data_IF_993144823095
#
_entry.id   IF_993144823095
#
_cell.length_a   1.000
_cell.length_b   1.000
_cell.length_c   1.000
_cell.angle_alpha   90.00
_cell.angle_beta   90.00
_cell.angle_gamma   90.00
#
_symmetry.space_group_name_H-M   'P 1'
#
loop_
_entity.id
_entity.type
_entity.pdbx_description
1 polymer ?
#
# COMPACT_ATOMS: atom_id res chain seq x y z
N UNK A 1 22.03 0.05 36.45
CA UNK A 1 21.73 1.41 35.60
C UNK A 1 20.22 1.37 34.77
N UNK A 2 19.44 2.07 35.80
CA UNK A 2 18.83 3.31 35.66
C UNK A 2 18.39 3.90 34.38
N UNK A 3 16.48 4.07 34.06
CA UNK A 3 15.78 4.90 33.58
C UNK A 3 15.94 5.45 32.41
N UNK A 4 15.04 5.76 31.39
CA UNK A 4 13.89 6.38 31.56
C UNK A 4 13.17 5.81 30.19
N UNK A 5 11.55 5.71 31.03
CA UNK A 5 10.44 5.76 29.94
C UNK A 5 9.61 7.28 30.21
N UNK A 6 9.19 7.74 29.48
CA UNK A 6 7.98 8.78 29.57
C UNK A 6 6.58 8.08 29.15
N UNK A 7 5.93 8.13 29.85
CA UNK A 7 4.59 7.39 30.10
C UNK A 7 4.05 8.22 31.43
N UNK A 8 3.43 8.70 31.61
CA UNK A 8 2.74 9.58 32.26
C UNK A 8 1.38 8.90 32.98
N UNK A 9 1.90 8.02 34.11
CA UNK A 9 0.86 7.43 34.71
C UNK A 9 0.25 7.97 35.59
N UNK A 10 -1.24 8.17 36.10
CA UNK A 10 -1.57 7.68 37.34
C UNK A 10 -2.76 6.32 37.06
N UNK A 11 -2.66 5.76 38.26
CA UNK A 11 -3.45 4.39 38.62
C UNK A 11 -4.49 4.20 39.76
N UNK A 12 -5.53 3.48 39.56
CA UNK A 12 -6.29 2.70 40.90
C UNK A 12 -7.26 2.27 40.22
N UNK A 13 -7.46 0.89 40.68
CA UNK A 13 -7.88 -0.39 40.47
C UNK A 13 -9.43 -0.95 40.66
N UNK A 14 -9.71 -1.90 40.37
CA UNK A 14 -11.16 -2.97 40.07
C UNK A 14 -12.45 -2.32 39.73
N UNK A 15 -13.48 -3.06 39.87
CA UNK A 15 -13.87 -4.29 39.15
C UNK A 15 -15.20 -4.13 38.25
N UNK A 16 -15.48 -5.28 37.34
CA UNK A 16 -16.60 -5.86 36.88
C UNK A 16 -17.60 -5.37 35.41
N UNK A 17 -17.65 -6.11 34.43
CA UNK A 17 -18.55 -5.73 33.06
C UNK A 17 -20.20 -6.97 33.74
N UNK A 18 -20.94 -7.12 32.47
CA UNK A 18 -21.38 -6.43 31.38
C UNK A 18 -22.51 -6.57 31.24
N UNK A 19 -23.23 -6.14 30.27
CA UNK A 19 -24.64 -6.93 29.29
C UNK A 19 -24.67 -6.34 27.86
N UNK A 20 -24.78 -7.01 26.76
CA UNK A 20 -24.54 -7.83 25.59
C UNK A 20 -26.24 -7.37 25.21
N UNK A 21 -26.43 -6.68 23.70
CA UNK A 21 -27.37 -7.23 22.94
C UNK A 21 -26.93 -7.24 21.55
N UNK A 22 -27.25 -7.72 21.05
CA UNK A 22 -26.50 -8.47 19.36
C UNK A 22 -27.14 -7.86 18.45
N UNK A 23 -26.58 -7.50 17.15
CA UNK A 23 -27.17 -7.34 15.54
C UNK A 23 -27.35 -6.65 14.90
N UNK A 24 -26.11 -6.38 14.34
CA UNK A 24 -26.45 -5.49 12.77
C UNK A 24 -25.26 -5.18 12.18
N UNK A 25 -25.15 -5.77 10.82
CA UNK A 25 -24.17 -5.65 9.26
C UNK A 25 -23.18 -4.44 9.49
N UNK A 26 -21.76 -4.82 9.48
CA UNK A 26 -20.72 -3.60 9.90
C UNK A 26 -19.96 -4.33 8.35
N UNK A 27 -19.98 -3.55 7.24
CA UNK A 27 -18.62 -3.46 6.99
C UNK A 27 -18.66 -2.06 6.07
N UNK A 28 -18.32 -0.95 7.04
CA UNK A 28 -17.59 0.47 6.38
C UNK A 28 -16.20 0.21 8.26
N UNK A 29 -16.08 -0.13 7.59
CA UNK A 29 -14.67 -0.06 8.66
C UNK A 29 -13.89 1.01 8.30
N UNK A 30 -14.35 1.99 8.59
CA UNK A 30 -13.68 3.67 8.78
C UNK A 30 -12.70 3.24 9.98
N UNK A 31 -11.39 3.04 9.82
CA UNK A 31 -10.44 2.90 11.23
C UNK A 31 -10.80 4.47 11.49
N UNK A 32 -11.39 5.31 12.63
CA UNK A 32 -11.48 7.04 12.66
C UNK A 32 -9.87 7.30 12.74
N UNK A 33 -9.56 7.66 12.10
CA UNK A 33 -7.81 8.29 12.11
C UNK A 33 -7.83 9.57 12.72
N UNK A 34 -7.12 9.92 13.43
CA UNK A 34 -6.97 11.17 14.43
C UNK A 34 -5.83 11.57 15.43
N UNK A 35 -6.01 12.92 15.99
CA UNK A 35 -4.95 13.68 17.12
C UNK A 35 -6.18 12.92 18.69
N UNK A 36 -5.40 12.15 19.53
CA UNK A 36 -5.91 11.78 20.82
C UNK A 36 -5.22 13.84 21.51
N UNK A 37 -6.32 14.64 22.21
CA UNK A 37 -5.97 15.28 23.12
C UNK A 37 -6.23 15.33 24.28
N UNK A 38 -5.29 14.83 25.39
CA UNK A 38 -5.54 15.25 26.63
C UNK A 38 -6.08 16.86 26.99
N UNK A 39 -7.19 16.86 27.94
CA UNK A 39 -7.84 17.92 28.01
C UNK A 39 -8.69 17.77 29.09
N UNK A 40 -8.32 19.55 30.02
CA UNK A 40 -9.39 19.75 31.40
C UNK A 40 -9.97 20.65 30.87
N UNK A 41 -11.44 20.68 30.98
CA UNK A 41 -12.45 21.60 30.71
C UNK A 41 -12.66 22.66 32.05
N UNK A 42 -12.91 23.75 31.43
CA UNK A 42 -13.39 24.64 32.47
C UNK A 42 -14.30 24.54 33.33
N UNK A 43 -14.66 24.69 34.72
CA UNK A 43 -15.76 24.37 35.36
C UNK A 43 -17.09 25.66 34.64
N UNK A 44 -16.53 26.34 34.16
CA UNK A 44 -17.47 27.27 33.70
C UNK A 44 -18.37 27.01 32.65
N UNK A 45 -18.23 25.41 31.33
CA UNK A 45 -18.61 25.52 30.28
C UNK A 45 -18.29 24.06 29.76
N UNK A 46 -19.34 23.41 29.47
CA UNK A 46 -19.04 21.95 28.63
C UNK A 46 -18.71 21.98 26.94
N UNK A 47 -18.95 23.58 26.66
CA UNK A 47 -19.58 23.20 25.40
C UNK A 47 -17.43 23.82 24.36
N UNK A 48 -17.13 22.97 23.98
CA UNK A 48 -15.68 23.22 23.18
C UNK A 48 -16.26 23.10 21.86
N UNK A 49 -14.99 24.21 20.87
CA UNK A 49 -14.49 23.53 19.49
C UNK A 49 -13.35 23.45 19.44
N UNK A 50 -13.04 22.58 18.73
CA UNK A 50 -11.67 22.33 18.80
C UNK A 50 -11.00 22.38 17.08
N UNK A 51 -10.68 23.23 16.71
CA UNK A 51 -9.92 23.53 15.22
C UNK A 51 -8.00 22.84 15.17
N UNK A 52 -7.96 22.37 14.33
CA UNK A 52 -6.52 22.11 13.72
C UNK A 52 -5.98 22.55 12.86
N UNK A 53 -5.17 23.47 12.97
CA UNK A 53 -4.75 24.72 11.26
C UNK A 53 -2.88 23.80 11.34
N UNK A 54 -2.96 24.12 9.93
CA UNK A 54 -1.45 24.27 9.42
C UNK A 54 -0.72 25.52 9.66
N UNK A 55 0.53 25.42 10.03
CA UNK A 55 1.13 26.65 10.54
C UNK A 55 1.40 27.61 9.06
N UNK A 56 0.24 28.70 9.19
CA UNK A 56 0.21 29.56 7.60
C UNK A 56 -1.22 29.73 6.87
N UNK A 57 -1.76 28.47 7.73
CA UNK A 57 -2.90 28.65 6.23
C UNK A 57 -4.32 29.06 7.70
N UNK A 58 -5.59 29.49 7.56
CA UNK A 58 -6.78 29.80 7.99
C UNK A 58 -7.99 28.86 7.59
N UNK A 59 -7.34 28.12 7.06
CA UNK A 59 -8.87 27.09 6.92
C UNK A 59 -8.04 25.59 7.96
N UNK A 60 -8.99 25.08 8.30
CA UNK A 60 -8.90 24.41 9.58
C UNK A 60 -9.07 22.63 8.93
N UNK A 61 -7.80 22.21 8.77
CA UNK A 61 -7.88 20.88 8.79
C UNK A 61 -8.72 19.29 9.35
N UNK A 62 -9.28 20.46 10.62
CA UNK A 62 -10.40 19.65 11.31
C UNK A 62 -10.81 20.28 12.29
N UNK A 63 -12.34 20.21 12.45
CA UNK A 63 -12.94 21.04 13.45
C UNK A 63 -14.00 20.44 14.18
N UNK A 64 -13.86 19.82 14.95
CA UNK A 64 -15.08 19.36 15.92
C UNK A 64 -15.33 19.82 17.18
N UNK A 65 -17.12 19.88 17.46
CA UNK A 65 -17.35 20.78 18.52
C UNK A 65 -17.88 19.55 19.79
N UNK A 66 -17.96 19.61 20.73
CA UNK A 66 -18.54 19.18 21.52
C UNK A 66 -19.10 19.89 22.70
N UNK A 67 -20.48 19.63 23.21
CA UNK A 67 -21.52 20.03 24.22
C UNK A 67 -21.19 20.30 25.57
N UNK A 68 -20.78 19.26 25.81
CA UNK A 68 -20.95 18.18 27.59
C UNK A 68 -19.42 17.64 27.74
N UNK A 69 -18.40 18.39 27.64
CA UNK A 69 -17.07 18.07 28.39
C UNK A 69 -16.98 18.27 29.65
N UNK A 70 -16.72 17.59 30.47
CA UNK A 70 -16.67 17.26 32.44
C UNK A 70 -15.64 16.78 32.50
N UNK A 71 -14.68 16.97 33.18
CA UNK A 71 -13.78 16.75 33.93
C UNK A 71 -12.43 16.37 32.63
N UNK A 72 -11.12 15.99 33.49
CA UNK A 72 -10.31 15.51 32.84
C UNK A 72 -10.71 14.00 31.71
N UNK A 73 -10.50 14.26 30.73
CA UNK A 73 -10.58 12.98 29.34
C UNK A 73 -9.78 13.60 28.45
N UNK A 74 -9.40 12.43 27.19
CA UNK A 74 -9.38 12.77 26.12
C UNK A 74 -9.88 12.89 25.14
N UNK A 75 -9.90 14.00 24.07
CA UNK A 75 -10.59 14.63 23.62
C UNK A 75 -9.97 13.91 21.49
N UNK A 76 -10.62 12.88 21.15
CA UNK A 76 -9.92 12.73 19.83
C UNK A 76 -10.60 13.57 18.56
N UNK A 77 -9.98 13.72 17.89
CA UNK A 77 -10.09 14.92 16.87
C UNK A 77 -10.05 13.83 15.34
N UNK A 78 -10.98 13.93 14.48
CA UNK A 78 -10.72 12.69 13.56
C UNK A 78 -10.05 13.25 12.52
N UNK A 79 -8.85 13.17 12.17
CA UNK A 79 -7.65 13.55 10.72
C UNK A 79 -7.27 12.82 9.94
N UNK A 80 -7.54 12.41 8.77
CA UNK A 80 -7.19 11.15 8.29
C UNK A 80 -6.06 11.24 7.61
N UNK A 81 -4.94 12.45 7.93
CA UNK A 81 -3.43 12.05 8.09
C UNK A 81 -2.76 14.14 8.29
N UNK A 82 -2.18 14.11 9.38
CA UNK A 82 -0.99 15.67 8.84
C UNK A 82 0.12 14.99 8.47
N UNK A 83 0.91 15.59 7.76
CA UNK A 83 2.25 15.41 7.22
C UNK A 83 2.90 15.61 8.39
N UNK A 84 4.47 15.60 8.37
CA UNK A 84 5.29 16.59 9.23
C UNK A 84 5.48 17.67 9.40
N UNK A 85 4.34 18.19 9.79
CA UNK A 85 4.64 20.16 9.50
C UNK A 85 4.42 20.36 11.31
N UNK A 86 4.50 21.62 11.41
CA UNK A 86 3.67 21.87 12.60
C UNK A 86 2.38 22.89 12.22
N UNK A 87 1.48 22.24 13.57
CA UNK A 87 0.23 22.56 13.35
C UNK A 87 -0.05 23.17 14.42
N UNK A 88 -1.55 24.51 14.53
CA UNK A 88 -1.77 24.77 15.73
C UNK A 88 -3.07 24.10 16.35
N UNK A 89 -3.49 23.41 17.37
CA UNK A 89 -4.57 23.59 17.76
C UNK A 89 -5.47 24.63 18.30
N UNK A 90 -6.38 24.71 17.81
CA UNK A 90 -7.22 26.33 19.06
C UNK A 90 -8.21 25.45 19.14
N UNK A 91 -8.72 25.45 20.82
CA UNK A 91 -9.72 25.33 21.77
C UNK A 91 -10.54 26.44 22.00
N UNK A 92 -12.13 26.83 21.22
CA UNK A 92 -12.65 27.68 22.03
C UNK A 92 -13.67 27.24 22.69
N UNK A 93 -13.38 28.01 24.18
CA UNK A 93 -14.64 27.30 24.71
C UNK A 93 -15.82 28.64 24.65
N UNK A 94 -17.10 27.96 24.37
CA UNK A 94 -18.22 28.32 24.41
C UNK A 94 -18.95 28.65 25.47
N UNK A 95 -19.92 30.15 25.28
CA UNK A 95 -20.88 30.30 26.24
C UNK A 95 -22.17 28.77 26.51
N UNK A 96 -22.41 28.91 27.65
CA UNK A 96 -23.50 27.92 27.76
C UNK A 96 -24.58 28.19 27.29
N UNK A 97 -25.96 27.63 26.88
CA UNK A 97 -27.21 28.31 26.62
C UNK A 97 -27.71 28.85 27.51
N UNK A 98 -28.16 29.96 26.99
CA UNK A 98 -28.87 31.12 28.15
C UNK A 98 -27.57 32.10 28.63
N UNK A 99 -26.35 32.25 28.57
CA UNK A 99 -24.88 32.76 28.53
C UNK A 99 -24.41 33.55 27.74
N UNK A 100 -25.38 33.78 26.45
CA UNK A 100 -24.74 33.94 25.35
C UNK A 100 -24.07 35.74 25.18
N UNK A 101 -25.36 36.01 26.31
CA UNK A 101 -25.38 37.75 26.39
C UNK A 101 -24.38 38.29 27.32
N UNK A 102 -23.83 36.99 28.33
CA UNK A 102 -23.25 37.37 29.52
C UNK A 102 -21.68 36.81 29.70
N UNK A 103 -21.13 35.55 29.17
CA UNK A 103 -20.05 35.31 28.90
C UNK A 103 -19.75 35.89 27.25
N UNK A 104 -18.71 35.76 26.78
CA UNK A 104 -17.60 35.58 25.37
C UNK A 104 -16.83 34.66 25.27
N UNK A 105 -17.00 33.96 24.16
CA UNK A 105 -16.07 33.07 23.46
C UNK A 105 -15.11 33.12 23.73
N UNK A 106 -14.22 32.33 24.17
CA UNK A 106 -12.50 32.35 24.64
C UNK A 106 -11.60 31.33 23.99
N UNK A 107 -10.66 31.73 23.32
CA UNK A 107 -9.87 30.49 22.05
C UNK A 107 -8.51 30.58 23.46
N UNK A 108 -7.69 29.11 23.43
CA UNK A 108 -6.68 29.21 23.89
C UNK A 108 -5.38 28.11 22.04
N UNK A 109 -4.52 28.83 22.62
CA UNK A 109 -4.15 28.15 20.92
C UNK A 109 -2.91 27.43 21.63
N UNK A 110 -2.39 26.47 20.82
CA UNK A 110 -1.16 25.45 21.33
C UNK A 110 -0.59 24.75 19.72
N UNK A 111 0.50 25.51 19.64
CA UNK A 111 1.60 24.93 18.51
C UNK A 111 2.06 23.31 18.73
N UNK A 112 1.46 22.18 18.39
CA UNK A 112 2.48 20.98 18.02
C UNK A 112 2.96 20.68 16.41
N UNK A 113 3.67 19.16 16.81
CA UNK A 113 4.43 18.82 15.34
C UNK A 113 3.68 17.86 15.79
N UNK A 114 3.60 16.63 14.80
CA UNK A 114 2.90 15.69 14.69
C UNK A 114 4.60 14.52 15.02
N UNK A 115 4.39 13.37 15.56
CA UNK A 115 5.76 12.96 16.09
C UNK A 115 5.15 11.50 15.65
N UNK A 116 6.29 10.37 15.04
CA UNK A 116 5.97 9.04 14.91
C UNK A 116 5.54 8.37 16.14
N UNK A 117 4.61 7.44 16.00
CA UNK A 117 4.30 6.54 16.96
C UNK A 117 4.90 5.56 16.77
N UNK A 118 5.87 5.13 15.85
CA UNK A 118 6.91 3.60 15.96
C UNK A 118 8.21 3.92 15.96
N UNK A 119 8.61 4.82 17.30
CA UNK A 119 10.11 5.06 18.00
C UNK A 119 11.45 5.30 16.98
N UNK A 120 10.75 5.96 15.60
CA UNK A 120 11.89 6.93 14.89
C UNK A 120 11.48 7.97 14.40
N UNK A 121 12.24 8.32 13.90
CA UNK A 121 12.14 10.15 13.87
C UNK A 121 11.36 9.88 12.57
N UNK A 122 10.93 11.26 12.20
CA UNK A 122 10.24 11.48 11.30
C UNK A 122 10.96 11.78 9.62
N UNK A 123 12.32 12.10 9.72
CA UNK A 123 13.04 12.48 8.82
C UNK A 123 13.62 11.49 8.35
N UNK A 124 13.33 10.25 9.12
CA UNK A 124 13.87 8.36 8.77
C UNK A 124 12.42 8.19 8.10
N UNK A 125 11.37 8.79 8.00
CA UNK A 125 10.38 7.84 7.69
C UNK A 125 9.43 7.50 8.28
N UNK A 126 9.22 7.66 9.85
CA UNK A 126 8.51 7.50 10.54
C UNK A 126 6.81 7.18 10.48
N UNK A 127 6.49 6.43 10.81
CA UNK A 127 5.17 6.54 11.38
C UNK A 127 4.19 6.52 11.83
N UNK A 128 3.49 8.08 11.68
CA UNK A 128 2.88 9.08 12.47
C UNK A 128 1.31 9.16 13.30
N UNK A 129 0.88 7.68 12.39
CA UNK A 129 -0.10 6.56 12.51
C UNK A 129 -0.19 5.24 12.67
N UNK A 130 -1.00 4.64 13.71
CA UNK A 130 -1.29 3.16 13.70
C UNK A 130 -0.36 2.47 14.82
N UNK A 131 -0.54 1.23 15.07
CA UNK A 131 0.60 0.58 15.86
C UNK A 131 1.43 -0.76 14.86
N UNK A 132 0.96 -0.97 13.49
CA UNK A 132 1.02 -1.85 13.09
C UNK A 132 0.99 -3.46 13.48
N UNK A 133 -0.11 -3.00 13.73
CA UNK A 133 -1.20 -5.01 14.30
C UNK A 133 -2.41 -4.78 12.82
N UNK A 134 -2.78 -5.61 12.42
CA UNK A 134 -3.52 -5.86 11.37
C UNK A 134 -5.00 -5.40 11.60
N UNK A 135 -5.61 -4.73 13.26
CA UNK A 135 -6.45 -4.16 13.71
C UNK A 135 -5.89 -2.25 13.68
N UNK A 136 -5.16 -2.15 13.67
CA UNK A 136 -4.56 -0.52 13.39
C UNK A 136 -3.05 -0.96 12.79
N UNK A 137 -3.01 -0.72 11.39
CA UNK A 137 -1.97 -0.58 10.43
C UNK A 137 -1.18 0.92 10.79
N UNK A 138 -0.03 0.72 10.51
CA UNK A 138 1.15 1.93 10.29
C UNK A 138 0.75 2.33 8.76
N UNK A 139 0.20 3.73 8.92
CA UNK A 139 -0.18 4.86 7.43
C UNK A 139 0.80 4.72 6.70
N UNK A 140 0.79 4.61 5.29
CA UNK A 140 1.74 5.64 4.39
C UNK A 140 0.79 5.88 3.83
N UNK A 141 2.00 7.37 3.78
CA UNK A 141 1.37 8.42 3.07
C UNK A 141 2.44 9.34 2.70
N UNK A 142 3.84 8.64 2.41
CA UNK A 142 4.74 9.37 1.76
C UNK A 142 5.70 8.20 1.67
N UNK A 143 6.70 8.78 0.49
CA UNK A 143 7.32 7.53 -0.23
C UNK A 143 8.41 7.11 0.94
N UNK A 144 8.70 8.36 1.94
CA UNK A 144 9.75 7.95 3.06
C UNK A 144 8.98 7.38 3.92
N UNK A 145 7.51 7.29 4.21
CA UNK A 145 7.24 6.49 5.01
C UNK A 145 6.95 4.89 4.34
N UNK A 146 6.84 4.73 3.46
CA UNK A 146 6.85 3.71 2.12
C UNK A 146 7.83 2.85 2.52
N UNK A 147 9.31 3.83 2.21
CA UNK A 147 10.71 3.40 3.00
C UNK A 147 10.87 2.64 3.82
N UNK A 148 10.39 3.22 5.23
CA UNK A 148 10.33 2.56 6.10
C UNK A 148 9.78 1.59 6.29
N UNK A 149 9.10 1.21 5.60
CA UNK A 149 8.20 -0.01 5.94
C UNK A 149 9.29 -1.43 6.55
N UNK A 150 10.73 -1.11 5.59
CA UNK A 150 11.75 -2.07 5.98
C UNK A 150 11.94 -2.14 7.28
N UNK A 151 11.74 -1.24 8.39
CA UNK A 151 12.19 -1.11 9.88
C UNK A 151 11.33 -2.16 10.52
N UNK A 152 10.14 -1.97 9.92
CA UNK A 152 8.89 -3.03 10.34
C UNK A 152 8.72 -4.00 9.77
N UNK A 153 9.48 -5.07 9.79
CA UNK A 153 9.10 -6.27 9.02
C UNK A 153 7.50 -7.02 9.90
N UNK A 154 7.10 -7.85 9.35
CA UNK A 154 6.26 -8.61 9.94
C UNK A 154 5.09 -7.37 10.29
N UNK A 155 4.89 -6.48 10.16
CA UNK A 155 4.07 -5.02 10.27
C UNK A 155 3.09 -5.03 8.79
N UNK A 156 1.59 -4.61 9.63
CA UNK A 156 0.60 -4.52 8.71
C UNK A 156 0.53 -2.56 8.67
N UNK A 157 0.62 -2.71 6.88
CA UNK A 157 0.46 -1.45 6.45
C UNK A 157 -1.10 -0.83 5.42
N UNK A 158 -1.24 0.56 5.80
CA UNK A 158 -2.04 1.08 4.60
C UNK A 158 -1.82 2.02 3.90
N UNK A 159 -1.89 2.03 3.16
CA UNK A 159 -1.58 3.23 2.14
C UNK A 159 -2.82 3.78 1.63
N UNK A 160 -2.88 5.28 1.88
CA UNK A 160 -3.66 6.28 1.96
C UNK A 160 -3.85 7.46 0.58
N UNK A 161 -2.42 7.01 -0.35
CA UNK A 161 -2.58 8.22 -0.71
C UNK A 161 -1.49 7.68 -2.20
N UNK A 162 -1.63 8.55 -3.43
CA UNK A 162 -0.81 7.82 -4.57
C UNK A 162 0.52 8.49 -3.85
N UNK A 163 1.44 7.79 -4.40
CA UNK A 163 3.02 7.92 -3.94
C UNK A 163 3.68 8.40 -4.94
N UNK A 164 4.42 9.72 -5.03
CA UNK A 164 5.16 10.06 -6.23
C UNK A 164 6.56 9.56 -5.76
N UNK A 165 7.73 8.72 -6.35
CA UNK A 165 8.99 8.53 -5.97
C UNK A 165 9.94 9.16 -6.76
N UNK A 166 9.75 10.19 -7.48
CA UNK A 166 10.17 11.56 -8.83
C UNK A 166 11.24 12.06 -8.11
N UNK A 167 10.95 12.33 -6.36
CA UNK A 167 12.43 12.65 -5.76
C UNK A 167 13.44 11.37 -4.67
N UNK A 168 13.18 10.67 -5.38
CA UNK A 168 13.45 9.39 -4.38
C UNK A 168 14.88 8.47 -4.81
N UNK A 169 15.13 9.06 -5.69
CA UNK A 169 16.44 8.28 -6.70
C UNK A 169 16.50 6.85 -7.00
N UNK A 170 17.12 5.89 -7.29
CA UNK A 170 16.83 4.82 -6.93
C UNK A 170 16.53 4.15 -5.84
N UNK A 171 15.25 3.45 -6.12
CA UNK A 171 14.58 2.87 -4.71
C UNK A 171 15.66 1.87 -4.61
N UNK A 172 16.03 1.01 -3.34
CA UNK A 172 16.38 -0.24 -2.99
C UNK A 172 14.92 -1.30 -2.74
N UNK A 173 15.30 -2.49 -2.81
CA UNK A 173 13.78 -3.15 -2.72
C UNK A 173 13.79 -3.62 -1.34
N UNK A 174 12.39 -3.60 -0.74
CA UNK A 174 11.99 -4.05 0.89
C UNK A 174 12.69 -5.14 0.88
N UNK A 175 13.50 -5.12 1.87
CA UNK A 175 14.06 -6.37 2.50
C UNK A 175 14.48 -6.26 4.19
N UNK A 176 13.79 -7.13 5.23
CA UNK A 176 14.26 -6.83 6.40
C UNK A 176 15.98 -6.39 6.36
N UNK A 177 16.17 -5.69 7.36
CA UNK A 177 17.46 -4.92 7.40
C UNK A 177 18.87 -6.19 7.97
N UNK A 178 19.93 -6.03 7.87
CA UNK A 178 21.39 -6.72 7.85
C UNK A 178 21.34 -8.07 9.06
N UNK A 179 20.55 -8.01 10.53
CA UNK A 179 19.94 -8.81 10.80
C UNK A 179 20.21 -10.60 10.49
N UNK A 180 19.26 -10.33 9.65
CA UNK A 180 18.97 -11.60 8.54
C UNK A 180 20.33 -11.99 8.00
N UNK A 181 21.12 -11.14 7.18
CA UNK A 181 22.55 -11.34 6.60
C UNK A 181 23.73 -12.13 7.34
N UNK A 182 23.49 -12.44 8.78
CA UNK A 182 24.69 -13.16 9.46
C UNK A 182 24.21 -14.64 9.71
N UNK A 183 22.88 -14.81 9.17
CA UNK A 183 22.88 -16.29 8.77
C UNK A 183 23.40 -17.06 7.47
N UNK A 184 24.25 -18.08 7.70
CA UNK A 184 24.75 -19.08 6.53
C UNK A 184 23.55 -19.59 5.99
N UNK A 185 22.06 -18.99 6.39
CA UNK A 185 20.70 -19.60 5.53
C UNK A 185 19.83 -18.83 4.26
N UNK A 186 20.58 -17.24 5.10
CA UNK A 186 19.92 -16.56 3.88
C UNK A 186 18.38 -16.88 3.50
N UNK A 187 17.72 -17.11 4.26
CA UNK A 187 16.41 -17.49 4.49
C UNK A 187 15.49 -16.49 4.86
N UNK A 188 15.21 -15.03 4.31
CA UNK A 188 15.20 -13.94 4.72
C UNK A 188 13.65 -13.07 3.80
N UNK A 189 13.17 -12.12 3.95
CA UNK A 189 12.27 -11.54 3.53
C UNK A 189 11.42 -11.20 3.92
N UNK A 190 10.52 -9.97 3.54
CA UNK A 190 9.24 -9.28 4.05
C UNK A 190 8.09 -10.31 4.37
N UNK A 191 7.34 -10.10 5.88
CA UNK A 191 6.66 -11.04 6.50
C UNK A 191 5.43 -10.29 6.71
N UNK A 192 4.71 -9.25 6.23
CA UNK A 192 3.35 -8.70 7.08
C UNK A 192 2.85 -8.44 6.10
N UNK A 193 1.86 -7.51 5.80
CA UNK A 193 0.75 -7.72 5.12
C UNK A 193 1.01 -5.81 4.92
N UNK A 194 0.63 -5.37 3.41
CA UNK A 194 0.62 -4.09 2.58
C UNK A 194 -0.26 -4.17 1.88
N UNK A 195 -1.37 -2.74 2.52
CA UNK A 195 -2.60 -2.82 1.63
C UNK A 195 -2.27 -1.34 0.90
N UNK A 196 -2.50 -1.14 -0.51
CA UNK A 196 -2.31 0.09 -0.84
C UNK A 196 -3.24 0.72 -1.00
N UNK A 197 -4.60 0.23 -0.50
CA UNK A 197 -5.76 0.75 -0.48
C UNK A 197 -6.78 1.70 -2.11
N UNK A 198 -6.23 0.60 -2.72
CA UNK A 198 -6.20 1.24 -4.25
C UNK A 198 -6.02 2.42 -4.54
N UNK A 199 -4.91 2.98 -3.60
CA UNK A 199 -3.92 3.81 -4.58
C UNK A 199 -2.79 3.04 -5.64
N UNK A 200 -2.04 4.08 -5.38
CA UNK A 200 -1.13 4.13 -6.69
C UNK A 200 0.65 4.41 -6.59
N UNK A 201 1.60 3.56 -6.94
CA UNK A 201 3.10 4.27 -7.14
C UNK A 201 3.44 4.72 -8.34
N UNK A 202 3.97 5.63 -8.33
CA UNK A 202 4.19 6.47 -9.36
C UNK A 202 5.77 7.00 -9.37
N UNK A 203 6.55 6.79 -10.96
CA UNK A 203 8.16 7.38 -10.67
C UNK A 203 8.90 6.97 -10.38
N UNK A 204 8.48 5.70 -9.87
CA UNK A 204 9.46 4.69 -9.49
C UNK A 204 10.69 3.86 -10.01
N UNK A 205 11.62 4.49 -9.71
CA UNK A 205 12.73 3.50 -10.52
C UNK A 205 13.49 2.04 -9.38
N UNK A 206 13.07 0.92 -9.14
CA UNK A 206 13.46 -0.43 -8.34
C UNK A 206 14.96 -0.48 -8.61
N UNK A 207 15.91 -0.46 -7.90
CA UNK A 207 17.22 -0.92 -8.89
C UNK A 207 17.23 -2.62 -7.87
N UNK A 208 18.40 -3.08 -7.59
CA UNK A 208 18.68 -4.23 -7.31
C UNK A 208 19.15 -4.19 -5.30
N UNK A 209 18.27 -5.23 -5.15
CA UNK A 209 18.63 -5.41 -3.73
C UNK A 209 20.37 -5.66 -3.22
N UNK A 210 20.85 -4.92 -3.23
CA UNK A 210 22.87 -4.80 -3.42
C UNK A 210 23.20 -5.82 -2.43
N UNK A 211 22.76 -5.93 -0.95
CA UNK A 211 22.80 -6.91 0.04
C UNK A 211 22.76 -8.34 -0.05
N UNK A 212 22.05 -8.70 -1.17
CA UNK A 212 21.98 -9.85 -1.68
C UNK A 212 22.96 -10.53 -2.07
N UNK A 213 23.85 -11.01 -1.31
CA UNK A 213 25.01 -12.28 -1.43
C UNK A 213 26.39 -11.63 -1.16
N UNK A 214 27.10 -11.46 -0.25
CA UNK A 214 28.64 -11.09 0.46
C UNK A 214 29.06 -12.27 0.24
N UNK A 215 29.05 -13.54 0.04
CA UNK A 215 29.94 -14.52 -0.01
C UNK A 215 30.03 -15.63 -1.40
N UNK A 216 30.31 -14.95 -2.14
CA UNK A 216 31.72 -15.63 -3.14
C UNK A 216 31.41 -16.85 -4.13
N UNK A 217 29.88 -17.68 -3.98
CA UNK A 217 30.09 -18.40 -5.21
C UNK A 217 30.61 -17.99 -6.70
N UNK A 218 31.39 -17.95 -6.99
CA UNK A 218 31.87 -17.36 -8.41
C UNK A 218 31.38 -18.14 -9.50
N UNK A 219 30.50 -18.44 -9.42
CA UNK A 219 29.47 -19.14 -10.56
C UNK A 219 28.33 -18.00 -11.00
N UNK A 220 27.69 -16.93 -10.35
CA UNK A 220 26.99 -16.33 -10.58
C UNK A 220 25.57 -16.52 -10.95
N UNK A 221 25.12 -17.74 -10.50
CA UNK A 221 24.27 -18.32 -10.63
C UNK A 221 22.77 -17.56 -10.31
N UNK A 222 23.21 -17.11 -8.75
CA UNK A 222 21.76 -16.61 -7.99
C UNK A 222 22.26 -14.82 -7.61
N UNK A 223 21.06 -14.31 -8.55
CA UNK A 223 21.51 -12.95 -8.44
C UNK A 223 20.87 -11.96 -7.59
N UNK A 224 21.08 -10.34 -7.73
CA UNK A 224 19.91 -9.69 -6.61
C UNK A 224 18.42 -9.19 -7.01
N UNK A 225 17.35 -9.66 -6.52
CA UNK A 225 16.10 -9.98 -6.88
C UNK A 225 15.97 -7.63 -7.10
N UNK A 226 15.59 -7.84 -8.70
CA UNK A 226 14.63 -6.24 -8.25
C UNK A 226 12.76 -6.21 -7.98
N UNK A 227 12.16 -5.72 -7.40
CA UNK A 227 10.84 -5.71 -7.01
C UNK A 227 10.58 -4.51 -5.75
N UNK A 228 9.50 -4.20 -5.51
CA UNK A 228 9.13 -3.04 -4.15
C UNK A 228 9.26 -4.36 -2.96
N UNK A 229 9.41 -5.34 -2.99
CA UNK A 229 9.09 -6.22 -1.88
C UNK A 229 10.00 -7.58 -2.15
N UNK A 230 10.68 -8.35 -1.69
CA UNK A 230 11.39 -9.28 -1.48
C UNK A 230 10.67 -10.11 -0.17
N UNK A 231 9.95 -11.22 -0.58
CA UNK A 231 9.04 -11.49 0.55
C UNK A 231 9.25 -13.12 0.93
N UNK A 232 9.21 -13.14 2.04
CA UNK A 232 9.22 -14.59 2.56
C UNK A 232 7.40 -15.32 3.19
N UNK A 233 6.85 -14.28 4.12
CA UNK A 233 5.16 -14.47 4.06
C UNK A 233 4.65 -13.05 4.16
N UNK A 234 4.31 -12.96 3.16
CA UNK A 234 3.80 -11.30 3.03
C UNK A 234 2.18 -11.75 2.13
N UNK A 235 0.94 -10.63 2.63
CA UNK A 235 0.30 -9.89 1.79
C UNK A 235 0.43 -8.99 1.47
N UNK A 236 -0.05 -8.80 -0.09
CA UNK A 236 0.24 -7.53 -0.75
C UNK A 236 -1.32 -7.68 -1.13
N UNK A 237 -1.97 -6.10 -1.08
CA UNK A 237 -3.57 -6.36 -2.25
C UNK A 237 -3.55 -4.91 -1.85
N UNK A 238 -4.45 -4.63 -3.29
CA UNK A 238 -5.13 -3.31 -3.14
C UNK A 238 -3.89 -2.24 -4.10
N UNK A 239 -3.12 -2.49 -4.62
CA UNK A 239 -1.86 -1.52 -4.60
C UNK A 239 -1.88 -1.48 -6.50
N UNK A 240 -1.50 -0.01 -7.17
CA UNK A 240 -1.17 0.03 -8.23
C UNK A 240 0.49 0.26 -8.68
N UNK A 241 1.06 0.22 -9.83
CA UNK A 241 2.00 1.02 -10.22
C UNK A 241 1.65 1.30 -11.80
N UNK A 242 1.98 2.77 -11.62
CA UNK A 242 1.52 3.62 -13.47
C UNK A 242 2.88 3.16 -14.25
N UNK A 243 2.22 4.01 -15.30
CA UNK A 243 3.45 3.63 -16.55
C UNK A 243 4.31 4.32 -16.55
N UNK A 244 4.83 5.16 -15.39
CA UNK A 244 6.03 5.91 -15.26
C UNK A 244 6.92 5.24 -14.44
N UNK A 245 6.68 3.86 -13.92
CA UNK A 245 7.50 3.22 -12.92
C UNK A 245 8.23 2.38 -13.84
N UNK A 246 9.56 1.91 -13.07
CA UNK A 246 10.51 1.00 -13.92
C UNK A 246 11.18 -0.07 -12.72
N UNK A 247 11.53 -1.11 -13.50
CA UNK A 247 12.19 -2.31 -12.49
C UNK A 247 13.33 -2.32 -13.15
N UNK A 248 14.51 -2.19 -12.57
CA UNK A 248 16.11 -1.96 -13.54
C UNK A 248 16.83 -3.18 -12.96
N UNK A 249 16.65 -4.55 -13.04
CA UNK A 249 17.12 -5.85 -12.41
C UNK A 249 18.37 -5.54 -13.13
N UNK A 250 19.22 -6.15 -12.69
CA UNK A 250 20.58 -6.60 -13.07
C UNK A 250 20.77 -7.98 -13.23
N UNK A 251 20.19 -8.67 -12.29
CA UNK A 251 20.72 -10.34 -12.47
C UNK A 251 19.33 -10.93 -11.48
N UNK A 252 19.65 -12.17 -11.89
CA UNK A 252 18.29 -13.51 -11.71
C UNK A 252 17.11 -12.82 -11.62
N UNK A 253 16.12 -12.23 -11.27
CA UNK A 253 14.82 -12.37 -10.55
C UNK A 253 14.18 -10.61 -10.45
N UNK A 254 13.11 -10.26 -11.34
CA UNK A 254 12.67 -8.99 -11.17
C UNK A 254 11.32 -9.44 -11.29
N UNK A 255 10.21 -8.41 -10.86
CA UNK A 255 8.62 -8.00 -10.63
C UNK A 255 8.24 -6.83 -10.15
N UNK A 256 7.48 -6.52 -10.92
CA UNK A 256 6.93 -4.82 -10.40
C UNK A 256 6.83 -4.94 -8.88
N UNK A 257 6.44 -6.13 -8.32
CA UNK A 257 5.71 -6.39 -7.03
C UNK A 257 6.51 -6.71 -5.85
N UNK A 258 6.40 -8.29 -6.07
CA UNK A 258 7.44 -9.36 -5.39
C UNK A 258 8.60 -9.89 -6.07
N UNK A 259 9.26 -10.50 -5.27
CA UNK A 259 10.37 -11.50 -5.85
C UNK A 259 10.24 -12.28 -4.28
N UNK A 260 10.05 -13.35 -4.24
CA UNK A 260 9.98 -14.23 -3.66
C UNK A 260 11.89 -15.09 -3.03
N UNK A 261 11.68 -15.09 -2.10
CA UNK A 261 13.43 -15.14 -1.17
C UNK A 261 12.85 -17.37 -1.51
N UNK A 262 14.80 -17.56 -1.07
CA UNK A 262 14.71 -19.06 -0.68
C UNK A 262 14.05 -18.95 0.88
N UNK A 263 13.35 -19.82 0.54
CA UNK A 263 12.22 -20.51 1.84
C UNK A 263 10.97 -19.66 2.37
N UNK A 264 10.51 -18.73 0.77
CA UNK A 264 8.98 -18.62 1.17
C UNK A 264 8.62 -19.58 1.48
N UNK A 265 7.02 -19.49 2.24
CA UNK A 265 6.57 -20.01 3.57
C UNK A 265 4.89 -19.90 2.77
N UNK A 266 4.57 -18.57 2.13
CA UNK A 266 2.92 -18.39 1.85
C UNK A 266 3.59 -16.82 0.98
N UNK A 267 2.42 -16.75 0.40
CA UNK A 267 2.16 -15.25 -0.65
C UNK A 267 0.72 -15.09 -1.15
N UNK A 268 0.47 -14.19 -1.04
CA UNK A 268 -0.58 -13.72 -1.09
C UNK A 268 -0.57 -12.50 -2.09
N UNK A 269 -1.05 -12.20 -3.02
CA UNK A 269 -0.97 -10.95 -3.64
C UNK A 269 -2.58 -11.01 -4.98
N UNK A 270 -3.17 -9.84 -3.88
CA UNK A 270 -4.74 -9.75 -4.90
C UNK A 270 -4.99 -8.43 -4.84
N UNK A 271 -5.57 -8.17 -5.93
CA UNK A 271 -6.54 -7.00 -6.61
C UNK A 271 -5.01 -6.14 -6.86
N UNK A 272 -3.85 -6.04 -7.10
CA UNK A 272 -2.91 -5.45 -8.25
C UNK A 272 -2.96 -5.21 -9.10
N UNK A 273 -2.27 -4.14 -9.75
CA UNK A 273 -2.08 -3.91 -11.16
C UNK A 273 -0.51 -3.54 -11.28
N UNK A 274 0.01 -4.00 -12.63
CA UNK A 274 1.40 -2.61 -13.19
C UNK A 274 1.02 -2.87 -14.36
N UNK A 275 1.68 -1.40 -14.40
CA UNK A 275 2.04 -0.76 -16.06
C UNK A 275 3.48 -0.86 -16.30
N UNK A 276 4.21 -1.14 -14.91
CA UNK A 276 5.74 -0.94 -15.09
C UNK A 276 6.56 -0.92 -15.99
N UNK A 277 7.51 -0.35 -16.14
CA UNK A 277 9.20 -0.87 -17.19
C UNK A 277 9.62 -2.29 -16.87
N UNK A 278 9.59 -3.27 -17.12
CA UNK A 278 10.73 -4.34 -16.28
C UNK A 278 11.19 -4.72 -17.48
N UNK A 279 12.95 -3.92 -16.91
CA UNK A 279 13.90 -4.05 -17.42
C UNK A 279 15.01 -4.92 -16.85
N UNK A 280 15.87 -6.28 -17.16
CA UNK A 280 16.75 -6.79 -16.67
C UNK A 280 17.69 -7.15 -17.96
N UNK A 281 18.69 -6.83 -17.84
CA UNK A 281 19.91 -7.02 -19.23
C UNK A 281 19.85 -7.99 -19.40
N UNK A 282 20.79 -9.11 -20.30
CA UNK A 282 20.87 -9.87 -20.65
C UNK A 282 22.27 -10.96 -20.49
N UNK A 283 21.35 -12.12 -19.47
CA UNK A 283 22.09 -12.94 -18.61
C UNK A 283 21.26 -14.36 -18.55
N UNK A 284 22.04 -15.61 -18.64
CA UNK A 284 22.59 -16.81 -18.57
C UNK A 284 21.22 -17.21 -18.02
N UNK A 285 20.48 -16.63 -16.33
CA UNK A 285 19.48 -16.98 -15.42
C UNK A 285 19.39 -15.59 -15.35
N UNK A 286 18.14 -15.51 -15.98
CA UNK A 286 17.13 -14.28 -16.11
C UNK A 286 15.90 -14.46 -16.02
N UNK A 287 15.08 -14.43 -14.73
CA UNK A 287 13.48 -14.67 -14.84
C UNK A 287 12.55 -13.56 -14.02
N UNK A 288 11.34 -13.16 -14.87
CA UNK A 288 11.05 -11.94 -15.39
C UNK A 288 9.62 -12.14 -15.24
N UNK A 289 9.16 -11.73 -13.88
CA UNK A 289 7.22 -12.03 -13.40
C UNK A 289 6.48 -10.33 -13.67
N UNK A 290 5.46 -10.14 -14.68
CA UNK A 290 5.30 -8.66 -14.52
C UNK A 290 5.17 -8.66 -13.02
N UNK A 291 3.81 -9.02 -12.17
CA UNK A 291 3.76 -9.03 -10.84
C UNK A 291 4.26 -9.93 -9.97
N UNK A 292 5.24 -10.77 -10.23
CA UNK A 292 6.03 -11.81 -9.16
C UNK A 292 7.24 -12.59 -10.02
N UNK A 293 8.01 -12.79 -9.18
CA UNK A 293 9.40 -13.24 -9.85
C UNK A 293 9.83 -14.28 -8.59
N UNK A 294 10.49 -15.10 -9.19
CA UNK A 294 11.58 -16.17 -7.71
C UNK A 294 11.16 -17.27 -7.02
N UNK A 295 11.35 -17.99 -6.06
CA UNK A 295 10.98 -18.89 -5.18
C UNK A 295 9.52 -18.91 -4.77
N UNK A 296 9.01 -19.07 -4.73
CA UNK A 296 7.54 -19.11 -4.29
C UNK A 296 6.45 -20.71 -4.00
N UNK A 297 6.93 -20.99 -2.63
CA UNK A 297 6.17 -22.68 -2.52
C UNK A 297 4.45 -21.60 -1.88
N UNK A 298 3.25 -22.39 -2.38
CA UNK A 298 2.15 -22.02 -1.57
C UNK A 298 1.83 -20.66 -2.02
N UNK A 299 1.95 -20.14 -2.74
CA UNK A 299 1.58 -18.75 -3.63
C UNK A 299 0.03 -18.81 -4.32
N UNK A 300 -0.63 -17.44 -3.69
CA UNK A 300 -2.18 -17.04 -4.47
C UNK A 300 -1.70 -15.86 -4.55
N UNK A 301 -1.81 -15.84 -6.42
CA UNK A 301 -2.02 -14.51 -7.15
C UNK A 301 -3.49 -14.29 -7.61
N UNK A 302 -4.40 -13.73 -7.16
CA UNK A 302 -5.32 -13.56 -7.84
C UNK A 302 -6.11 -11.85 -8.31
N UNK A 303 -7.02 -12.04 -9.12
CA UNK A 303 -7.41 -10.79 -9.40
C UNK A 303 -6.14 -9.45 -9.69
N UNK A 304 -5.27 -9.80 -10.36
CA UNK A 304 -4.23 -8.97 -10.82
C UNK A 304 -3.96 -9.15 -12.32
N UNK A 305 -3.48 -8.07 -12.82
CA UNK A 305 -2.85 -7.70 -14.17
C UNK A 305 -1.75 -7.09 -14.42
N UNK A 306 -1.03 -7.55 -15.56
CA UNK A 306 0.16 -6.76 -16.32
C UNK A 306 -0.04 -5.93 -17.15
N UNK A 307 0.19 -4.83 -17.18
CA UNK A 307 -0.34 -3.73 -18.43
C UNK A 307 0.94 -3.47 -19.18
N UNK A 308 2.22 -3.62 -18.28
CA UNK A 308 3.71 -2.91 -18.58
C UNK A 308 4.34 -3.77 -19.98
N UNK A 309 5.83 -3.03 -19.65
CA UNK A 309 6.74 -4.04 -20.87
C UNK A 309 7.78 -4.68 -19.50
N UNK A 310 7.81 -5.83 -20.76
CA UNK A 310 9.07 -6.83 -19.91
C UNK A 310 9.94 -6.68 -21.03
N UNK A 311 11.16 -6.50 -20.95
CA UNK A 311 12.55 -7.13 -21.53
C UNK A 311 13.63 -7.59 -20.97
N UNK A 312 13.34 -9.28 -21.27
CA UNK A 312 13.93 -10.14 -20.58
C UNK A 312 14.21 -11.00 -21.49
N UNK A 313 15.41 -12.09 -21.26
CA UNK A 313 16.14 -12.68 -22.45
C UNK A 313 15.76 -14.45 -22.17
N UNK A 314 15.52 -14.91 -21.21
CA UNK A 314 15.54 -15.91 -20.68
C UNK A 314 13.72 -16.63 -20.08
N UNK A 315 13.73 -16.48 -18.64
CA UNK A 315 12.27 -17.03 -18.52
C UNK A 315 11.50 -16.02 -18.23
N UNK A 316 10.28 -15.20 -18.75
CA UNK A 316 9.79 -14.08 -18.31
C UNK A 316 7.90 -14.62 -18.74
N UNK A 317 7.23 -14.25 -17.94
CA UNK A 317 5.62 -14.44 -18.08
C UNK A 317 5.30 -12.62 -17.90
N UNK A 318 3.67 -12.85 -18.26
CA UNK A 318 2.73 -12.02 -17.95
C UNK A 318 2.54 -11.41 -16.47
N UNK A 319 2.66 -12.52 -15.72
CA UNK A 319 2.26 -13.04 -14.37
C UNK A 319 3.43 -13.12 -13.52
N UNK A 320 3.51 -14.35 -13.39
CA UNK A 320 4.46 -14.87 -12.45
C UNK A 320 5.64 -16.14 -13.45
N UNK A 321 6.77 -15.78 -13.30
CA UNK A 321 7.84 -16.66 -14.06
C UNK A 321 8.49 -17.57 -13.48
N UNK A 322 8.54 -17.80 -11.94
CA UNK A 322 9.00 -19.27 -11.35
C UNK A 322 8.21 -19.44 -10.44
N UNK A 323 7.69 -20.17 -9.80
CA UNK A 323 6.83 -20.82 -8.96
C UNK A 323 6.81 -22.44 -8.79
N UNK A 324 6.77 -23.01 -7.73
CA UNK A 324 6.66 -24.46 -7.19
C UNK A 324 5.40 -25.10 -7.08
N UNK A 325 4.33 -24.54 -6.35
CA UNK A 325 3.16 -24.44 -5.77
C UNK A 325 2.37 -23.42 -5.74
N UNK A 326 1.13 -23.52 -5.62
CA UNK A 326 0.00 -22.34 -5.44
C UNK A 326 -1.08 -22.25 -6.33
N UNK A 327 -2.03 -21.16 -6.86
CA UNK A 327 -2.96 -20.80 -7.52
C UNK A 327 -2.65 -19.54 -8.35
N UNK A 328 -2.71 -19.38 -9.24
CA UNK A 328 -2.92 -18.02 -10.04
C UNK A 328 -4.70 -17.45 -10.80
N UNK A 329 -5.84 -17.05 -10.03
CA UNK A 329 -6.77 -16.58 -10.84
C UNK A 329 -7.29 -15.77 -10.76
N UNK A 330 -8.23 -15.38 -12.38
CA UNK A 330 -8.67 -14.43 -12.68
C UNK A 330 -7.52 -13.30 -12.50
N UNK A 331 -6.80 -13.70 -13.66
CA UNK A 331 -5.72 -12.90 -14.26
C UNK A 331 -5.43 -12.40 -15.13
N UNK A 332 -5.08 -11.29 -15.55
CA UNK A 332 -4.92 -11.28 -16.90
C UNK A 332 -3.25 -10.20 -17.36
N UNK A 333 -2.64 -11.06 -18.48
CA UNK A 333 -1.56 -10.02 -19.19
C UNK A 333 -1.80 -9.41 -20.38
N UNK A 334 -1.72 -7.77 -20.27
CA UNK A 334 -1.95 -7.48 -21.65
C UNK A 334 -0.96 -6.14 -21.84
N UNK A 335 0.25 -7.07 -21.36
CA UNK A 335 1.48 -6.21 -21.40
C UNK A 335 2.45 -7.02 -22.69
N UNK A 336 3.14 -6.01 -23.16
CA UNK A 336 4.73 -6.67 -24.12
C UNK A 336 5.86 -7.33 -23.90
N UNK A 337 6.28 -7.76 -24.67
CA UNK A 337 7.61 -8.70 -23.82
C UNK A 337 8.69 -9.12 -25.43
N UNK A 338 9.79 -8.35 -25.43
CA UNK A 338 10.78 -8.02 -26.26
C UNK A 338 11.70 -9.15 -26.56
N UNK A 339 11.41 -10.56 -25.89
CA UNK A 339 12.11 -12.14 -25.55
C UNK A 339 12.76 -12.25 -26.90
N UNK A 340 13.95 -12.26 -27.18
CA UNK A 340 14.48 -12.53 -28.37
C UNK A 340 14.61 -14.01 -28.53
N UNK A 341 14.71 -15.03 -27.36
CA UNK A 341 14.50 -16.45 -27.03
C UNK A 341 13.20 -17.13 -27.02
N UNK A 342 12.15 -16.87 -27.75
CA UNK A 342 10.41 -17.27 -27.82
C UNK A 342 10.53 -18.57 -26.97
N UNK A 343 11.25 -19.75 -26.47
CA UNK A 343 11.17 -20.80 -26.09
C UNK A 343 10.22 -20.48 -24.51
N UNK A 344 10.64 -19.56 -23.92
CA UNK A 344 10.17 -19.89 -22.51
C UNK A 344 10.08 -18.46 -21.83
N UNK A 345 9.11 -17.78 -22.63
CA UNK A 345 8.07 -16.47 -22.51
C UNK A 345 6.68 -17.36 -22.30
N UNK A 346 5.98 -16.84 -21.10
CA UNK A 346 4.49 -17.31 -21.52
C UNK A 346 3.69 -16.14 -20.65
N UNK A 347 2.63 -15.97 -21.82
CA UNK A 347 1.40 -15.00 -21.07
C UNK A 347 1.09 -14.55 -20.03
N UNK A 348 1.10 -16.05 -19.03
CA UNK A 348 0.72 -15.73 -17.42
C UNK A 348 1.59 -16.37 -16.30
N UNK A 349 2.20 -17.61 -17.19
CA UNK A 349 3.08 -18.11 -15.84
C UNK A 349 4.38 -19.31 -16.33
N UNK A 350 5.16 -18.75 -16.15
CA UNK A 350 6.45 -19.20 -17.16
C UNK A 350 7.01 -20.98 -16.55
N UNK A 351 7.08 -21.04 -15.37
CA UNK A 351 7.49 -22.41 -14.49
C UNK A 351 6.00 -23.44 -14.02
N UNK A 352 5.89 -24.82 -14.78
CA UNK A 352 4.36 -24.95 -14.33
C UNK A 352 4.26 -25.95 -12.72
N UNK A 353 4.27 -25.15 -11.81
CA UNK A 353 3.70 -25.53 -10.87
C UNK A 353 2.49 -25.26 -10.14
N UNK A 354 1.86 -24.21 -10.62
CA UNK A 354 0.34 -23.58 -9.61
C UNK A 354 -0.58 -24.57 -10.99
N UNK A 355 -1.68 -24.23 -10.21
CA UNK A 355 -3.28 -24.45 -10.60
C UNK A 355 -3.40 -23.17 -11.27
N UNK A 356 -3.37 -22.76 -12.88
CA UNK A 356 -4.09 -21.61 -13.34
C UNK A 356 -5.82 -21.98 -13.71
N UNK A 357 -6.23 -20.80 -13.34
CA UNK A 357 -7.87 -20.90 -13.38
C UNK A 357 -8.41 -19.50 -13.92
N UNK A 358 -9.48 -18.88 -14.85
CA UNK A 358 -9.96 -17.69 -15.36
C UNK A 358 -8.58 -16.75 -15.60
N UNK A 359 -7.64 -17.62 -16.20
CA UNK A 359 -6.18 -16.03 -16.50
C UNK A 359 -6.54 -16.48 -18.07
N UNK A 360 -6.18 -14.91 -18.60
CA UNK A 360 -6.01 -14.63 -19.94
C UNK A 360 -4.95 -13.77 -20.27
N UNK A 361 -4.22 -13.81 -21.47
CA UNK A 361 -3.39 -13.24 -21.97
C UNK A 361 -3.77 -12.27 -23.26
N UNK A 362 -3.25 -11.59 -23.71
CA UNK A 362 -3.50 -10.88 -25.09
C UNK A 362 -2.64 -12.03 -26.12
N UNK A 363 -3.14 -12.58 -27.14
CA UNK A 363 -3.06 -13.08 -28.43
C UNK A 363 -1.75 -13.29 -28.76
N UNK A 364 -1.12 -12.36 -28.57
CA UNK A 364 0.48 -12.08 -29.05
C UNK A 364 1.24 -12.71 -28.15
N UNK A 365 1.16 -13.33 -26.98
CA UNK A 365 1.79 -14.37 -26.11
C UNK A 365 1.61 -15.62 -26.35
N UNK A 366 2.43 -16.68 -26.46
CA UNK A 366 2.40 -18.02 -25.98
C UNK A 366 1.52 -18.51 -24.59
N UNK A 367 0.78 -18.80 -24.67
CA UNK A 367 0.40 -18.94 -23.41
C UNK A 367 0.03 -20.29 -22.89
N UNK A 368 0.86 -20.89 -22.13
CA UNK A 368 0.65 -22.90 -21.87
C UNK A 368 -0.62 -22.99 -21.04
N UNK A 369 -0.78 -22.11 -20.18
CA UNK A 369 -1.86 -21.65 -18.88
C UNK A 369 -2.30 -20.96 -18.96
N UNK A 370 -3.96 -21.36 -19.20
CA UNK A 370 -4.69 -19.53 -19.52
C UNK A 370 -5.35 -20.20 -20.67
N UNK A 371 -5.93 -18.95 -21.20
CA UNK A 371 -6.47 -18.47 -22.41
C UNK A 371 -6.08 -17.12 -23.38
N UNK A 372 -5.54 -17.23 -24.75
CA UNK A 372 -5.88 -16.04 -25.22
C UNK A 372 -6.90 -15.47 -25.61
N UNK A 373 -6.83 -14.19 -25.54
CA UNK A 373 -8.02 -13.22 -26.13
C UNK A 373 -7.32 -12.11 -27.10
N UNK A 374 -8.66 -12.02 -27.76
CA UNK A 374 -7.90 -11.07 -28.98
C UNK A 374 -8.33 -9.64 -28.21
N UNK A 375 -7.93 -8.18 -28.97
CA UNK A 375 -8.17 -7.03 -28.40
C UNK A 375 -9.90 -6.83 -27.90
N UNK A 376 -10.57 -7.06 -29.55
CA UNK A 376 -11.97 -7.43 -29.08
C UNK A 376 -12.58 -7.81 -27.92
N UNK A 377 -12.26 -9.22 -28.00
CA UNK A 377 -12.97 -9.88 -26.73
C UNK A 377 -12.12 -9.02 -25.03
N UNK A 378 -11.22 -9.10 -25.12
CA UNK A 378 -10.90 -7.97 -24.07
C UNK A 378 -12.01 -6.71 -23.61
N UNK A 379 -12.79 -5.99 -24.60
CA UNK A 379 -13.29 -5.74 -24.48
C UNK A 379 -14.78 -5.70 -24.28
N UNK A 380 -14.90 -7.13 -23.93
CA UNK A 380 -16.13 -7.55 -23.86
C UNK A 380 -16.21 -8.37 -22.24
N UNK A 381 -17.02 -7.82 -21.30
CA UNK A 381 -16.92 -8.42 -19.64
C UNK A 381 -17.58 -9.77 -20.29
N UNK A 382 -18.47 -10.19 -21.35
CA UNK A 382 -18.59 -11.84 -20.98
C UNK A 382 -17.78 -12.81 -21.82
N UNK A 383 -16.47 -12.10 -21.79
CA UNK A 383 -15.36 -13.10 -22.06
C UNK A 383 -14.62 -13.34 -20.91
N UNK A 384 -15.39 -12.82 -19.62
CA UNK A 384 -14.19 -13.22 -18.15
C UNK A 384 -14.69 -13.94 -17.71
N UNK A 385 -15.10 -15.68 -18.37
CA UNK A 385 -16.11 -16.21 -16.93
C UNK A 385 -15.44 -16.45 -15.39
N UNK A 386 -16.47 -16.54 -14.68
CA UNK A 386 -16.28 -16.86 -13.13
C UNK A 386 -15.26 -15.59 -12.72
N UNK A 387 -15.47 -14.61 -13.08
CA UNK A 387 -15.13 -13.34 -12.37
C UNK A 387 -16.10 -12.63 -11.97
N UNK A 388 -15.56 -11.55 -10.40
CA UNK A 388 -16.84 -10.60 -10.19
C UNK A 388 -16.78 -9.37 -10.66
N UNK A 389 -17.83 -9.38 -11.46
CA UNK A 389 -18.05 -7.78 -11.85
C UNK A 389 -18.90 -7.16 -11.21
N UNK A 390 -19.67 -7.53 -9.81
CA UNK A 390 -20.41 -6.93 -8.84
C UNK A 390 -19.25 -6.35 -7.57
N UNK A 391 -18.42 -6.82 -7.38
CA UNK A 391 -17.43 -6.39 -6.42
C UNK A 391 -16.40 -6.06 -6.41
N UNK A 392 -15.28 -6.98 -7.69
CA UNK A 392 -13.94 -6.60 -7.88
C UNK A 392 -13.96 -5.85 -8.93
N UNK A 393 -14.39 -6.48 -10.25
CA UNK A 393 -13.96 -5.93 -11.63
C UNK A 393 -14.97 -4.85 -12.05
N UNK A 394 -14.30 -4.04 -13.16
CA UNK A 394 -15.02 -3.22 -13.86
C UNK A 394 -14.95 -2.98 -15.55
N UNK A 395 -15.71 -2.97 -16.74
CA UNK A 395 -14.89 -2.76 -17.57
C UNK A 395 -14.34 -1.14 -17.75
N UNK A 396 -13.54 -1.00 -18.05
CA UNK A 396 -12.79 0.71 -18.10
C UNK A 396 -11.49 0.17 -19.27
N UNK A 397 -10.44 0.78 -19.21
CA UNK A 397 -9.40 1.73 -19.70
C UNK A 397 -8.26 1.38 -19.25
N UNK A 398 -7.46 0.79 -19.63
CA UNK A 398 -5.83 0.37 -19.25
C UNK A 398 -5.01 1.06 -20.07
N UNK A 399 -3.75 1.86 -19.73
CA UNK A 399 -2.37 1.81 -20.57
C UNK A 399 -1.62 0.72 -20.33
N UNK A 400 -1.18 0.16 -21.37
CA UNK A 400 -0.47 -0.55 -21.97
C UNK A 400 1.12 0.12 -22.67
N UNK A 401 1.97 -1.02 -22.35
CA UNK A 401 3.45 -0.42 -23.33
C UNK A 401 3.62 -1.35 -24.14
N UNK A 402 3.88 -1.08 -25.43
CA UNK A 402 4.09 -1.63 -26.27
C UNK A 402 5.77 -2.26 -26.75
N UNK A 403 5.99 -2.80 -27.32
CA UNK A 403 7.43 -2.89 -27.51
C UNK A 403 8.58 -2.46 -27.70
N UNK A 404 7.88 -0.79 -28.06
CA UNK A 404 8.79 -0.12 -28.49
C UNK A 404 9.21 1.11 -26.62
N UNK A 405 7.96 0.62 -26.05
CA UNK A 405 7.88 1.22 -24.85
C UNK A 405 6.93 2.60 -25.02
N UNK A 406 6.42 2.59 -25.88
CA UNK A 406 5.17 3.47 -26.49
C UNK A 406 3.68 3.09 -25.59
N UNK A 407 3.50 4.27 -25.06
CA UNK A 407 1.88 3.91 -24.12
C UNK A 407 0.94 3.64 -25.47
N UNK A 408 -0.01 2.79 -25.43
CA UNK A 408 -1.35 2.69 -26.12
C UNK A 408 -2.64 2.48 -24.52
N UNK A 409 -3.52 2.93 -25.23
CA UNK A 409 -4.78 2.29 -24.53
C UNK A 409 -5.43 1.38 -25.05
N UNK A 410 -6.17 0.33 -24.52
CA UNK A 410 -6.78 -0.74 -24.45
C UNK A 410 -8.58 -1.01 -23.54
N UNK A 411 -9.49 -1.01 -23.89
CA UNK A 411 -10.52 -1.47 -23.16
C UNK A 411 -10.07 -2.71 -22.31
N UNK A 412 -10.68 -3.04 -21.34
CA UNK A 412 -10.12 -4.29 -20.30
C UNK A 412 -11.11 -4.20 -19.02
N UNK A 413 -10.40 -5.45 -18.50
CA UNK A 413 -11.05 -4.95 -16.91
C UNK A 413 -10.22 -4.49 -16.37
N UNK A 414 -10.84 -3.59 -15.31
CA UNK A 414 -10.41 -2.60 -14.39
C UNK A 414 -10.65 -3.03 -13.13
N UNK A 415 -9.66 -2.95 -11.79
CA UNK A 415 -10.06 -2.73 -10.54
C UNK A 415 -10.77 -2.00 -9.83
N UNK A 416 -12.10 -2.27 -9.41
CA UNK A 416 -13.15 -1.60 -8.80
C UNK A 416 -12.60 -0.50 -7.48
N UNK A 417 -11.35 -1.11 -6.89
CA UNK A 417 -11.34 -0.34 -5.52
C UNK A 417 -10.17 0.74 -6.32
N UNK A 418 -9.53 0.94 -7.35
CA UNK A 418 -9.05 2.07 -7.82
C UNK A 418 -10.29 3.06 -8.29
N UNK A 419 -11.30 2.86 -8.62
CA UNK A 419 -12.19 3.85 -8.83
C UNK A 419 -13.56 4.61 -8.28
N UNK A 420 -13.45 3.72 -6.52
CA UNK A 420 -14.05 3.73 -5.73
C UNK A 420 -13.31 5.31 -5.05
N UNK A 421 -11.93 5.36 -4.86
CA UNK A 421 -11.28 6.23 -4.48
C UNK A 421 -11.60 7.96 -5.09
N UNK A 422 -12.18 7.82 -6.08
CA UNK A 422 -12.30 9.06 -7.13
C UNK A 422 -13.46 9.56 -6.29
N UNK A 423 -14.46 8.81 -6.27
CA UNK A 423 -15.81 9.02 -5.69
C UNK A 423 -15.63 9.04 -3.99
N UNK A 424 -14.71 8.81 -3.05
CA UNK A 424 -14.39 8.92 -1.74
C UNK A 424 -13.73 10.46 -1.65
N UNK A 425 -12.58 10.63 -2.65
CA UNK A 425 -12.07 11.95 -2.49
C UNK A 425 -12.84 13.39 -2.77
N UNK A 426 -13.63 13.15 -3.68
CA UNK A 426 -15.35 14.16 -4.19
C UNK A 426 -15.77 14.34 -2.95
N UNK A 427 -16.19 13.10 -2.10
CA UNK A 427 -16.98 12.92 -1.01
C UNK A 427 -16.51 14.12 0.12
N UNK A 428 -14.93 13.38 0.55
CA UNK A 428 -14.10 14.34 1.35
C UNK A 428 -13.89 16.10 0.86
N UNK A 429 -14.16 16.63 -0.32
CA UNK A 429 -13.96 17.85 -0.73
C UNK A 429 -15.41 18.26 -0.72
N UNK A 430 -16.84 17.53 -0.80
CA UNK A 430 -18.05 17.85 -0.56
C UNK A 430 -17.84 17.91 1.18
N UNK A 431 -17.58 17.63 1.82
CA UNK A 431 -17.30 17.31 3.14
C UNK A 431 -17.35 19.05 3.72
N UNK A 432 -15.96 19.23 3.00
CA UNK A 432 -15.17 20.84 2.87
C UNK A 432 -15.82 21.88 2.54
N UNK A 433 -16.42 21.46 2.03
CA UNK A 433 -17.76 22.56 0.82
C UNK A 433 -19.10 23.13 1.54
N UNK A 434 -19.47 21.76 2.12
CA UNK A 434 -20.80 22.12 2.62
C UNK A 434 -20.72 23.05 4.22
N UNK A 435 -19.22 23.04 4.95
CA UNK A 435 -19.29 24.20 5.54
C UNK A 435 -19.27 25.76 5.43
N UNK A 436 -19.36 25.96 4.36
CA UNK A 436 -19.24 27.55 3.84
C UNK A 436 -20.57 27.75 2.98
N UNK A 437 -21.62 26.94 3.11
CA UNK A 437 -22.88 27.82 2.55
C UNK A 437 -23.81 27.52 4.07
N UNK A 438 -24.40 28.82 4.82
CA UNK A 438 -25.27 29.20 5.79
C UNK A 438 -24.83 30.15 6.42
N UNK A 439 -25.61 31.52 6.06
CA UNK A 439 -25.74 33.19 6.15
C UNK A 439 -26.48 33.43 7.70
#
# INVERSE_FOLDING_TARGET
>A
MKNVGFCVRLLLLWLALPTAAAGAQAVAYQSVRGIEVEFTPSPRTGRYRFEVYEAGSQEAVCSKSFDSLTGEQKVFLPVECLPEKTYTIKVTALPEPGREGLDVAASKEQAFISQPVCGHTAAEGGFLYGSGTADDPFIVSTPQQFDHVRQHNGGSFLQTRDLDFSSFGIFSPIWPNEDSAGSESHVGGFSGIYDGGGYIIQNIVVGNAEHYWRNGQADGRYGYPASLFVAKDMTLRNLGMDASCKIEGSRAYAASFVCGSRGTASLTIERCYSEADINLPAMTYSFSGGIFAGFGNNMTIRDCYFSGRITGINQTAGISSQTTSGSIACCYNIGSCTNDNVPEADGIQGYTGNVVSSCYSISNWPTRKGSNLGQDEFALQSSFAGWDFDSVWTMGSVTRLDLSGARQTMAAPVLRVFEQRDAAAVRAADYTGQLSLGN
#
